data_IF_266833450616
#
_entry.id   IF_266833450616
#
_cell.length_a   1.000
_cell.length_b   1.000
_cell.length_c   1.000
_cell.angle_alpha   90.00
_cell.angle_beta   90.00
_cell.angle_gamma   90.00
#
_symmetry.space_group_name_H-M   'P 1'
#
loop_
_entity.id
_entity.type
_entity.pdbx_description
1 polymer ?
#
# COMPACT_ATOMS: atom_id res chain seq x y z
N UNK A 1 6.60 -24.78 0.35
CA UNK A 1 5.39 -24.50 -0.84
C UNK A 1 4.50 -22.88 0.05
N UNK A 2 4.66 -23.20 1.57
CA UNK A 2 3.74 -22.56 2.14
C UNK A 2 4.76 -20.80 2.52
N UNK A 3 5.88 -21.36 2.98
CA UNK A 3 6.91 -20.15 3.36
C UNK A 3 7.30 -18.87 2.08
N UNK A 4 6.96 -19.54 0.76
CA UNK A 4 7.47 -18.18 -0.18
C UNK A 4 5.90 -17.35 -0.32
N UNK A 5 4.78 -17.33 0.35
CA UNK A 5 3.76 -16.91 0.25
C UNK A 5 3.62 -15.80 0.97
N UNK A 6 4.30 -16.04 2.45
CA UNK A 6 4.47 -14.75 3.72
C UNK A 6 5.57 -13.64 3.53
N UNK A 7 6.55 -14.21 2.58
CA UNK A 7 8.02 -13.79 2.10
C UNK A 7 6.87 -12.12 1.37
N UNK A 8 6.24 -12.58 0.16
CA UNK A 8 5.89 -11.23 -0.43
C UNK A 8 4.61 -10.22 0.24
N UNK A 9 4.38 -10.94 1.47
CA UNK A 9 3.44 -9.73 1.97
C UNK A 9 4.62 -8.60 2.52
N UNK A 10 5.60 -9.11 3.53
CA UNK A 10 6.07 -8.37 4.07
C UNK A 10 7.02 -7.51 3.44
N UNK A 11 7.45 -8.15 2.31
CA UNK A 11 7.84 -7.23 0.96
C UNK A 11 7.36 -5.80 0.44
N UNK A 12 5.63 -6.76 0.42
CA UNK A 12 4.93 -5.21 0.15
C UNK A 12 4.66 -4.25 0.76
N UNK A 13 4.50 -4.54 2.45
CA UNK A 13 4.20 -3.89 3.15
C UNK A 13 5.05 -2.80 3.66
N UNK A 14 6.58 -3.41 3.25
CA UNK A 14 7.60 -2.42 3.34
C UNK A 14 8.09 -1.39 1.96
N UNK A 15 7.58 -2.28 1.09
CA UNK A 15 7.40 -1.02 -0.30
C UNK A 15 6.45 -0.03 0.28
N UNK A 16 5.27 -0.25 0.50
CA UNK A 16 4.26 0.78 0.71
C UNK A 16 4.88 1.67 1.71
N UNK A 17 5.25 1.04 2.68
CA UNK A 17 5.99 2.45 3.99
C UNK A 17 6.94 3.12 3.45
N UNK A 18 7.92 2.53 2.03
CA UNK A 18 8.93 3.46 1.78
C UNK A 18 8.22 4.24 0.84
N UNK A 19 7.54 3.83 0.20
CA UNK A 19 6.87 5.04 -1.03
C UNK A 19 5.59 5.94 -0.07
N UNK A 20 5.18 5.74 1.30
CA UNK A 20 4.72 6.54 1.68
C UNK A 20 5.83 7.83 2.77
N UNK A 21 6.87 7.12 3.07
CA UNK A 21 7.53 7.88 3.62
C UNK A 21 8.63 8.40 2.41
N UNK A 22 8.43 8.18 1.65
CA UNK A 22 9.71 8.86 1.02
C UNK A 22 8.51 10.04 -0.12
N UNK A 23 7.70 10.13 -0.25
CA UNK A 23 6.74 10.76 -0.75
C UNK A 23 6.20 11.64 0.49
N UNK A 24 6.44 11.77 1.60
CA UNK A 24 5.77 12.34 3.08
C UNK A 24 4.61 12.23 2.51
N UNK A 25 3.93 10.87 1.99
CA UNK A 25 2.26 10.87 2.25
C UNK A 25 1.65 9.70 3.53
N UNK A 26 0.51 10.42 3.97
CA UNK A 26 -0.52 10.03 5.09
C UNK A 26 -1.24 8.67 4.62
N UNK A 27 -1.52 7.84 5.35
CA UNK A 27 -2.13 6.43 5.13
C UNK A 27 -4.07 6.86 4.44
N UNK A 28 -4.08 8.62 4.23
CA UNK A 28 -5.50 8.81 4.29
C UNK A 28 -5.40 9.23 3.06
N UNK A 29 -4.16 9.77 2.56
CA UNK A 29 -3.69 10.37 0.91
C UNK A 29 -3.49 8.93 0.21
N UNK A 30 -2.73 8.25 0.86
CA UNK A 30 -2.32 6.81 0.37
C UNK A 30 -3.84 6.23 -0.22
N UNK A 31 -4.61 6.00 0.65
CA UNK A 31 -6.38 5.54 0.18
C UNK A 31 -6.90 6.45 -0.66
N UNK A 32 -6.84 7.94 -0.72
CA UNK A 32 -7.67 8.54 -1.31
C UNK A 32 -6.88 8.08 -3.24
N UNK A 33 -5.33 8.33 -3.19
CA UNK A 33 -4.52 8.19 -4.52
C UNK A 33 -4.85 6.84 -5.39
N UNK A 34 -5.15 5.45 -4.41
CA UNK A 34 -4.97 4.63 -4.81
C UNK A 34 -6.89 3.98 -5.26
N UNK A 35 -7.75 5.09 -4.65
CA UNK A 35 -9.18 5.06 -4.45
C UNK A 35 -9.27 5.75 -6.04
N UNK A 36 -8.48 6.69 -6.09
CA UNK A 36 -8.71 7.65 -7.98
C UNK A 36 -8.32 6.97 -9.18
N UNK A 37 -7.10 6.32 -8.72
CA UNK A 37 -5.94 5.50 -9.38
C UNK A 37 -6.86 4.64 -10.13
N UNK A 38 -7.22 3.50 -8.82
CA UNK A 38 -8.30 2.19 -9.50
C UNK A 38 -9.66 2.09 -9.34
N UNK A 39 -10.41 3.67 -9.39
CA UNK A 39 -11.74 3.85 -8.98
C UNK A 39 -12.09 2.47 -7.52
N UNK A 40 -11.54 1.53 -7.02
CA UNK A 40 -12.19 0.95 -5.66
C UNK A 40 -11.91 1.69 -4.41
N UNK A 41 -13.23 1.52 -3.44
CA UNK A 41 -13.34 2.16 -2.18
C UNK A 41 -12.19 1.88 -1.66
N UNK A 42 -11.08 2.60 -1.39
CA UNK A 42 -9.74 2.01 -0.32
C UNK A 42 -9.79 3.06 0.74
N UNK A 43 -10.86 2.84 1.77
CA UNK A 43 -10.37 3.62 3.08
C UNK A 43 -9.32 3.52 4.00
N UNK A 44 -8.96 4.55 4.70
CA UNK A 44 -7.53 4.31 5.25
C UNK A 44 -7.49 3.34 6.66
N UNK A 45 -8.86 3.15 6.82
CA UNK A 45 -8.90 1.67 7.40
C UNK A 45 -8.11 0.71 7.13
N UNK A 46 -9.01 -0.06 5.75
CA UNK A 46 -8.05 -1.14 4.93
C UNK A 46 -6.51 -0.81 4.50
N UNK A 47 -6.12 0.44 4.12
CA UNK A 47 -4.58 0.80 4.21
C UNK A 47 -3.64 0.19 5.66
N UNK A 48 -4.86 0.47 6.44
CA UNK A 48 -4.08 0.15 8.58
C UNK A 48 -4.15 -1.22 8.41
N UNK A 49 -4.98 -2.01 8.14
CA UNK A 49 -5.15 -3.34 7.90
C UNK A 49 -3.84 -4.14 6.94
N UNK A 50 -3.68 -3.45 6.04
CA UNK A 50 -2.66 -3.88 4.80
C UNK A 50 -1.34 -3.50 5.75
N UNK A 51 -1.09 -2.72 6.38
CA UNK A 51 0.40 -1.82 7.05
C UNK A 51 0.60 -2.80 8.40
N UNK A 52 -0.52 -3.55 9.11
CA UNK A 52 -0.64 -3.92 10.57
C UNK A 52 0.18 -5.19 10.49
N UNK A 53 0.93 -5.19 11.41
CA UNK A 53 2.30 -6.63 11.44
C UNK A 53 1.10 -7.74 11.59
N UNK A 54 2.19 -8.64 11.40
CA UNK A 54 1.27 -10.17 11.17
C UNK A 54 1.08 -10.78 12.40
N UNK A 55 1.23 -10.21 13.12
CA UNK A 55 0.84 -10.85 14.86
C UNK A 55 -0.56 -10.47 15.31
N UNK A 56 -0.73 -9.77 14.30
CA UNK A 56 -2.10 -8.91 14.55
C UNK A 56 -3.44 -10.05 13.57
N UNK A 57 -4.67 -10.43 14.46
CA UNK A 57 -5.36 -10.96 13.45
C UNK A 57 -6.18 -10.44 12.43
N UNK A 58 -6.35 -8.47 13.31
CA UNK A 58 -7.32 -8.32 11.63
C UNK A 58 -5.75 -7.60 10.67
N UNK A 59 -4.77 -8.42 10.60
CA UNK A 59 -3.69 -7.87 9.35
C UNK A 59 -4.41 -8.70 8.60
N UNK A 60 -4.39 -7.60 7.35
CA UNK A 60 -4.76 -8.30 5.83
C UNK A 60 -3.68 -7.95 5.04
N UNK A 61 -3.41 -9.27 4.26
CA UNK A 61 -2.46 -9.46 2.79
C UNK A 61 -2.56 -7.86 2.50
N UNK A 62 -1.40 -7.19 2.05
CA UNK A 62 -1.17 -6.21 1.11
C UNK A 62 -1.21 -6.48 -0.04
N UNK A 63 -2.29 -5.96 -1.08
CA UNK A 63 -2.68 -6.60 -2.47
C UNK A 63 -1.41 -5.84 -3.23
N UNK A 64 -1.18 -7.03 -3.93
CA UNK A 64 -0.01 -6.14 -5.09
C UNK A 64 -0.62 -5.26 -6.22
N UNK A 65 -1.92 -5.26 -5.99
CA UNK A 65 -2.60 -4.37 -6.94
C UNK A 65 -2.45 -2.82 -6.10
N UNK A 66 -2.33 -2.70 -4.93
CA UNK A 66 -2.61 -1.25 -4.19
C UNK A 66 -1.10 -1.09 -4.22
N UNK A 67 -0.57 -1.48 -4.01
CA UNK A 67 1.32 -1.20 -3.99
C UNK A 67 1.44 -0.72 -5.56
N UNK A 68 0.93 -1.38 -6.54
CA UNK A 68 1.05 -1.03 -8.37
C UNK A 68 0.76 0.24 -8.13
N UNK A 69 -0.74 0.35 -7.67
CA UNK A 69 -1.17 1.96 -7.92
C UNK A 69 -0.71 2.91 -7.26
N UNK A 70 0.14 2.38 -5.94
CA UNK A 70 0.39 3.63 -5.26
C UNK A 70 1.70 4.18 -6.18
N UNK A 71 2.30 2.91 -6.56
CA UNK A 71 3.79 3.22 -7.34
C UNK A 71 3.45 3.92 -8.89
N UNK A 72 1.92 4.02 -9.50
CA UNK A 72 2.14 4.66 -10.28
C UNK A 72 1.45 6.15 -9.98
N UNK A 73 0.58 6.16 -9.29
CA UNK A 73 0.20 7.53 -9.02
C UNK A 73 1.56 8.80 -8.14
N UNK A 74 2.38 8.14 -6.92
CA UNK A 74 3.27 8.91 -6.66
C UNK A 74 4.42 8.91 -8.21
N UNK A 75 4.57 7.72 -8.86
CA UNK A 75 5.14 8.26 -10.22
C UNK A 75 4.83 9.28 -10.89
N UNK A 76 3.23 9.68 -11.38
CA UNK A 76 2.79 10.51 -11.89
C UNK A 76 2.78 12.00 -10.99
N UNK A 77 3.01 11.65 -9.94
CA UNK A 77 3.31 13.23 -8.57
C UNK A 77 4.43 13.71 -9.34
N UNK A 78 5.86 12.85 -9.50
CA UNK A 78 7.01 13.25 -9.55
C UNK A 78 7.41 13.87 -11.25
N UNK A 79 6.55 13.35 -12.09
CA UNK A 79 6.55 13.59 -13.70
C UNK A 79 6.06 14.85 -13.83
N UNK A 80 4.82 15.43 -12.85
CA UNK A 80 4.39 16.56 -13.13
C UNK A 80 5.04 18.12 -12.63
N UNK A 81 6.20 17.80 -11.92
CA UNK A 81 6.89 18.97 -11.19
C UNK A 81 7.85 19.60 -11.61
#
# INVERSE_FOLDING_TARGET
>A
MEQLRIQEHEENQKEFREILSKYGLTQAEAAELITNETGQSVGTRKVRSWLAGASIPSSRKCPNWALTALKRTTKELTEKK
#
